data_IF_102977984388
#
_entry.id   IF_102977984388
#
_cell.length_a   1.000
_cell.length_b   1.000
_cell.length_c   1.000
_cell.angle_alpha   90.00
_cell.angle_beta   90.00
_cell.angle_gamma   90.00
#
_symmetry.space_group_name_H-M   'P 1'
#
loop_
_entity.id
_entity.type
_entity.pdbx_description
1 polymer ?
#
# COMPACT_ATOMS: atom_id res chain seq x y z
N UNK A 1 -8.78 72.92 -1.18
CA UNK A 1 -7.88 72.57 -0.17
C UNK A 1 -8.75 71.45 1.17
N UNK A 2 -8.55 70.41 0.99
CA UNK A 2 -8.26 69.25 2.13
C UNK A 2 -7.72 68.01 1.70
N UNK A 3 -7.08 67.74 1.96
CA UNK A 3 -6.00 66.97 2.05
C UNK A 3 -6.67 65.62 3.55
N UNK A 4 -6.07 64.53 3.00
CA UNK A 4 -6.59 63.32 4.03
C UNK A 4 -7.88 62.55 4.62
N UNK A 5 -7.61 61.03 4.37
CA UNK A 5 -7.02 60.48 5.64
C UNK A 5 -7.24 59.13 4.65
N UNK A 6 -6.34 58.19 4.53
CA UNK A 6 -5.96 56.65 4.60
C UNK A 6 -6.79 56.34 5.93
N UNK A 7 -7.18 55.34 5.73
CA UNK A 7 -7.71 54.16 7.12
C UNK A 7 -9.06 53.11 6.33
N UNK A 8 -8.15 52.30 5.53
CA UNK A 8 -8.54 50.52 5.60
C UNK A 8 -7.01 49.94 5.90
N UNK A 9 -7.18 49.33 6.90
CA UNK A 9 -6.88 47.95 7.03
C UNK A 9 -8.16 47.01 8.26
N UNK A 10 -9.02 46.35 7.91
CA UNK A 10 -9.92 45.41 8.26
C UNK A 10 -9.04 44.69 9.09
N UNK A 11 -8.58 44.77 10.04
CA UNK A 11 -8.14 43.35 11.05
C UNK A 11 -9.16 42.73 11.46
N UNK A 12 -8.56 41.37 10.91
CA UNK A 12 -8.39 40.15 11.74
C UNK A 12 -9.52 39.44 12.77
N UNK A 13 -10.12 38.53 12.09
CA UNK A 13 -11.71 37.62 13.44
C UNK A 13 -10.29 37.18 13.94
N UNK A 14 -10.77 37.24 14.96
CA UNK A 14 -10.35 36.39 16.54
C UNK A 14 -10.32 34.53 16.38
N UNK A 15 -9.52 34.07 15.35
CA UNK A 15 -9.46 32.51 15.71
C UNK A 15 -8.95 32.72 16.57
N UNK A 16 -9.43 32.22 17.73
CA UNK A 16 -9.05 31.78 18.91
C UNK A 16 -8.68 30.04 18.40
N UNK A 17 -7.86 29.45 18.34
CA UNK A 17 -7.43 28.17 18.56
C UNK A 17 -7.66 27.38 19.85
N UNK A 18 -8.59 26.34 19.37
CA UNK A 18 -8.87 25.74 20.76
C UNK A 18 -7.75 24.89 21.01
N UNK A 19 -6.70 24.85 22.04
CA UNK A 19 -6.04 23.60 22.92
C UNK A 19 -6.71 22.95 22.98
N UNK A 20 -7.05 21.95 22.75
CA UNK A 20 -7.40 20.60 23.13
C UNK A 20 -6.37 19.70 23.66
N UNK A 21 -5.98 20.46 25.37
CA UNK A 21 -5.27 19.74 26.59
C UNK A 21 -5.09 18.26 26.18
N UNK A 22 -4.87 17.46 26.35
CA UNK A 22 -4.55 15.66 26.60
C UNK A 22 -5.43 15.41 27.62
N UNK A 23 -5.79 16.07 28.63
CA UNK A 23 -6.58 16.20 30.00
C UNK A 23 -7.91 15.46 29.95
N UNK A 24 -8.66 15.52 28.90
CA UNK A 24 -9.79 15.61 28.73
C UNK A 24 -10.35 14.05 28.68
N UNK A 25 -9.24 13.11 28.25
CA UNK A 25 -9.53 11.61 27.54
C UNK A 25 -10.06 10.85 28.73
N UNK A 26 -11.58 11.25 29.03
CA UNK A 26 -12.43 10.59 29.80
C UNK A 26 -12.17 8.81 30.06
N UNK A 27 -12.49 8.55 31.13
CA UNK A 27 -11.81 7.13 32.11
C UNK A 27 -12.92 6.31 31.29
N UNK A 28 -13.72 6.48 30.63
CA UNK A 28 -14.36 5.28 29.60
C UNK A 28 -13.56 5.81 28.17
N UNK A 29 -12.64 5.92 27.80
CA UNK A 29 -12.00 5.58 26.43
C UNK A 29 -11.06 5.16 26.87
N UNK A 30 -10.37 5.11 28.56
CA UNK A 30 -9.30 4.42 29.29
C UNK A 30 -9.48 2.53 29.45
N UNK A 31 -11.18 2.53 29.44
CA UNK A 31 -11.53 1.57 29.75
C UNK A 31 -12.26 0.70 28.21
N UNK A 32 -12.49 1.26 27.11
CA UNK A 32 -13.03 1.26 26.00
C UNK A 32 -11.43 0.50 25.33
N UNK A 33 -10.10 0.95 25.76
CA UNK A 33 -8.90 0.50 25.33
C UNK A 33 -8.44 -0.40 25.59
N UNK A 34 -8.53 -0.50 27.35
CA UNK A 34 -8.54 -1.74 27.60
C UNK A 34 -9.08 -2.94 27.41
N UNK A 35 -10.26 -2.88 26.86
CA UNK A 35 -11.04 -4.16 26.39
C UNK A 35 -10.98 -4.53 25.02
N UNK A 36 -10.16 -3.47 24.36
CA UNK A 36 -9.92 -3.94 23.13
C UNK A 36 -8.59 -4.61 23.08
N UNK A 37 -7.31 -4.31 24.14
CA UNK A 37 -6.14 -4.80 24.25
C UNK A 37 -6.52 -6.50 24.56
N UNK A 38 -7.23 -6.54 25.09
CA UNK A 38 -7.60 -7.87 26.02
C UNK A 38 -8.36 -9.12 24.69
N UNK A 39 -8.57 -8.00 24.03
CA UNK A 39 -9.49 -9.13 22.71
C UNK A 39 -8.58 -9.50 22.02
N UNK A 40 -7.22 -9.12 21.95
CA UNK A 40 -6.08 -9.15 20.83
C UNK A 40 -5.60 -10.48 21.38
N UNK A 41 -5.95 -12.18 21.21
CA UNK A 41 -5.05 -13.25 21.43
C UNK A 41 -4.71 -13.03 20.29
N UNK A 42 -3.19 -13.24 20.18
CA UNK A 42 -2.34 -13.16 19.19
C UNK A 42 -2.27 -14.79 18.08
N UNK A 43 -3.77 -14.67 17.51
CA UNK A 43 -3.81 -15.44 16.49
C UNK A 43 -2.68 -15.16 14.94
N UNK A 44 -1.62 -15.62 14.47
CA UNK A 44 -1.13 -15.36 13.67
C UNK A 44 -1.97 -15.18 12.22
N UNK A 45 -2.27 -14.00 11.25
CA UNK A 45 -3.00 -13.83 10.63
C UNK A 45 -3.60 -12.55 10.39
N UNK A 46 -3.48 -11.32 11.30
CA UNK A 46 -3.28 -9.72 10.50
C UNK A 46 -2.27 -9.39 10.02
N UNK A 47 -2.09 -9.09 8.70
CA UNK A 47 -0.55 -8.83 8.29
C UNK A 47 -1.61 -6.87 8.09
N UNK A 48 -0.94 -6.18 9.61
CA UNK A 48 -1.44 -5.15 9.44
C UNK A 48 -0.55 -4.63 8.38
N UNK A 49 -1.15 -3.87 7.13
CA UNK A 49 -1.09 -3.26 6.40
C UNK A 49 -1.11 -1.81 6.77
N UNK A 50 0.68 -1.96 7.10
CA UNK A 50 1.15 -0.75 7.09
C UNK A 50 1.55 -0.25 5.66
N UNK A 51 0.37 0.91 5.35
CA UNK A 51 0.68 1.86 4.04
C UNK A 51 2.20 1.93 3.71
N UNK A 52 2.49 1.62 2.46
CA UNK A 52 3.58 1.99 1.96
C UNK A 52 4.62 0.70 2.04
N UNK A 53 4.52 -0.74 3.00
CA UNK A 53 5.90 -1.28 2.63
C UNK A 53 5.00 -3.20 2.34
N UNK A 54 6.02 -2.91 1.60
CA UNK A 54 5.48 -4.51 0.72
C UNK A 54 5.69 -5.58 1.75
N UNK A 55 5.01 -6.37 2.63
CA UNK A 55 5.19 -7.25 3.57
C UNK A 55 5.74 -8.81 2.78
N UNK A 56 6.06 -8.67 1.43
CA UNK A 56 5.71 -9.53 0.43
C UNK A 56 7.52 -9.58 -0.07
N UNK A 57 8.06 -10.74 0.20
CA UNK A 57 9.79 -11.42 -0.81
C UNK A 57 9.95 -10.31 -2.17
N UNK A 58 10.61 -10.11 -2.43
CA UNK A 58 10.92 -10.33 -3.58
C UNK A 58 11.38 -11.05 -4.39
N UNK A 59 10.86 -11.42 -5.57
CA UNK A 59 11.18 -12.53 -6.09
C UNK A 59 12.22 -13.11 -6.35
N UNK A 60 13.87 -12.60 -6.52
CA UNK A 60 14.95 -12.79 -6.69
C UNK A 60 15.12 -13.78 -5.38
N UNK A 61 14.66 -12.91 -4.41
CA UNK A 61 15.52 -13.89 -2.65
C UNK A 61 13.92 -15.27 -2.37
N UNK A 62 13.21 -15.68 -3.47
CA UNK A 62 12.24 -16.35 -2.75
C UNK A 62 13.62 -18.39 -2.94
N UNK A 63 12.74 -19.33 -2.35
CA UNK A 63 13.18 -20.21 -2.56
C UNK A 63 13.27 -20.87 -3.95
N UNK A 64 13.74 -21.85 -4.42
CA UNK A 64 14.25 -22.35 -5.90
C UNK A 64 13.41 -22.97 -6.57
N UNK A 65 12.85 -23.86 -5.81
CA UNK A 65 11.41 -24.54 -6.46
C UNK A 65 10.48 -23.89 -6.67
N UNK A 66 10.31 -22.34 -5.55
CA UNK A 66 9.36 -21.44 -6.26
C UNK A 66 9.49 -20.63 -7.02
N UNK A 67 10.74 -20.13 -7.49
CA UNK A 67 11.68 -19.50 -8.81
C UNK A 67 11.03 -20.15 -9.97
N UNK A 68 10.79 -21.65 -10.05
CA UNK A 68 11.16 -22.55 -10.61
C UNK A 68 9.47 -22.74 -11.46
N UNK A 69 9.05 -22.70 -10.54
CA UNK A 69 6.87 -22.68 -10.50
C UNK A 69 6.59 -21.23 -11.07
N UNK A 70 7.33 -20.34 -11.20
CA UNK A 70 6.75 -19.40 -11.67
C UNK A 70 7.21 -19.08 -12.97
N UNK A 71 5.74 -18.85 -14.13
CA UNK A 71 6.34 -18.81 -15.55
C UNK A 71 7.18 -17.69 -15.92
N UNK A 72 7.79 -16.85 -17.09
CA UNK A 72 8.46 -15.57 -17.80
C UNK A 72 6.87 -14.60 -17.25
N UNK A 73 7.31 -13.68 -16.90
CA UNK A 73 6.63 -12.76 -16.58
C UNK A 73 6.85 -11.71 -16.89
N UNK A 74 6.42 -10.95 -17.80
CA UNK A 74 6.78 -9.59 -18.54
C UNK A 74 6.00 -8.31 -17.86
N UNK A 75 6.31 -7.36 -17.62
CA UNK A 75 5.58 -6.04 -16.38
C UNK A 75 5.97 -5.09 -18.15
N UNK A 76 4.77 -4.78 -18.85
CA UNK A 76 5.15 -3.92 -20.08
C UNK A 76 4.55 -2.15 -19.88
N UNK A 77 3.75 -2.08 -18.51
CA UNK A 77 3.01 -1.14 -18.14
C UNK A 77 2.96 -1.09 -16.87
N UNK A 78 2.84 -0.03 -16.36
CA UNK A 78 2.22 0.13 -14.58
C UNK A 78 1.23 1.49 -14.19
N UNK A 79 0.36 1.20 -14.24
CA UNK A 79 -0.39 2.61 -14.05
C UNK A 79 -0.64 2.52 -12.59
N UNK A 80 -0.53 3.25 -11.88
CA UNK A 80 -0.82 3.50 -10.37
C UNK A 80 -1.84 4.62 -10.25
N UNK A 81 -2.91 4.68 -8.68
CA UNK A 81 -4.15 5.49 -8.97
C UNK A 81 -4.14 5.07 -7.34
N UNK A 82 -4.84 6.26 -6.90
CA UNK A 82 -5.36 6.45 -5.55
C UNK A 82 -6.59 5.01 -5.26
N UNK A 83 -7.21 5.16 -6.40
CA UNK A 83 -8.45 3.80 -6.68
C UNK A 83 -7.77 2.86 -6.62
N UNK A 84 -7.93 1.46 -6.06
CA UNK A 84 -7.60 0.69 -6.53
C UNK A 84 -7.89 -0.10 -8.03
N UNK A 85 -9.49 -0.19 -8.22
CA UNK A 85 -10.52 -0.24 -9.48
C UNK A 85 -9.75 0.74 -10.57
N UNK A 86 -8.60 1.73 -10.67
CA UNK A 86 -8.03 2.15 -11.78
C UNK A 86 -6.33 1.86 -11.61
N UNK A 87 -6.29 0.79 -10.79
CA UNK A 87 -4.44 0.82 -11.03
C UNK A 87 -4.84 -0.80 -11.74
N UNK A 88 -4.01 -0.47 -13.19
CA UNK A 88 -3.50 -1.45 -13.48
C UNK A 88 -2.15 -1.86 -14.04
N UNK A 89 -1.76 -2.83 -14.56
CA UNK A 89 -0.83 -3.39 -14.80
C UNK A 89 -0.77 -4.63 -16.33
N UNK A 90 0.17 -4.18 -17.13
CA UNK A 90 0.35 -4.84 -18.73
C UNK A 90 1.47 -5.81 -18.53
N UNK A 91 1.14 -7.49 -18.29
CA UNK A 91 2.06 -8.08 -18.08
C UNK A 91 1.57 -9.47 -19.33
N UNK A 92 2.36 -9.82 -19.79
CA UNK A 92 2.80 -10.92 -20.94
C UNK A 92 1.70 -10.54 -22.14
N UNK A 93 1.48 -9.33 -22.31
CA UNK A 93 0.31 -8.71 -23.63
C UNK A 93 -0.58 -8.72 -22.43
N UNK A 94 -1.40 -8.98 -21.63
CA UNK A 94 -2.68 -8.77 -21.06
C UNK A 94 -2.59 -7.26 -19.69
N UNK A 95 -3.64 -6.69 -19.95
CA UNK A 95 -3.75 -5.64 -18.90
C UNK A 95 -4.57 -6.50 -18.01
N UNK A 96 -4.23 -6.39 -16.66
CA UNK A 96 -4.46 -7.12 -15.43
C UNK A 96 -4.81 -6.03 -14.47
N UNK A 97 -5.74 -6.25 -13.51
CA UNK A 97 -5.94 -5.58 -12.28
C UNK A 97 -6.07 -6.40 -10.79
N UNK A 98 -6.13 -5.21 -9.94
CA UNK A 98 -5.95 -6.41 -8.66
C UNK A 98 -6.87 -7.29 -8.36
N UNK A 99 -6.53 -8.49 -8.30
CA UNK A 99 -7.60 -9.63 -8.00
C UNK A 99 -7.58 -10.34 -9.61
N UNK A 100 -7.23 -9.69 -10.47
CA UNK A 100 -7.33 -11.12 -11.41
C UNK A 100 -5.91 -11.83 -11.57
N UNK A 101 -6.08 -12.92 -12.28
CA UNK A 101 -5.09 -14.16 -12.19
C UNK A 101 -4.41 -13.61 -13.63
N UNK A 102 -2.89 -13.79 -13.41
CA UNK A 102 -1.36 -13.46 -13.99
C UNK A 102 -1.57 -15.10 -14.61
N UNK A 103 -1.54 -15.62 -14.37
CA UNK A 103 -1.66 -17.33 -14.70
C UNK A 103 -2.61 -18.18 -13.97
N UNK A 104 -2.37 -19.59 -14.74
CA UNK A 104 -3.27 -20.48 -13.75
C UNK A 104 -2.98 -20.54 -11.88
N UNK A 105 -1.41 -20.76 -11.30
CA UNK A 105 -1.29 -19.91 -10.06
C UNK A 105 -1.14 -19.06 -9.69
N UNK A 106 -0.71 -17.96 -10.47
CA UNK A 106 -0.61 -16.94 -9.94
C UNK A 106 -1.58 -15.41 -9.97
N UNK A 107 -2.09 -14.48 -8.93
CA UNK A 107 -2.64 -13.86 -8.93
C UNK A 107 -2.03 -12.47 -8.24
N UNK A 108 -2.43 -11.03 -9.16
CA UNK A 108 -2.21 -10.16 -8.61
C UNK A 108 -3.09 -9.93 -7.89
N UNK A 109 -2.12 -9.24 -6.22
CA UNK A 109 -2.87 -8.77 -5.33
C UNK A 109 -3.05 -7.49 -5.24
N UNK A 110 -2.01 -6.69 -5.17
CA UNK A 110 -1.94 -5.43 -4.89
C UNK A 110 -0.76 -4.79 -5.93
N UNK A 111 -1.19 -3.31 -6.41
CA UNK A 111 -0.75 -2.70 -7.60
C UNK A 111 0.22 -1.22 -6.29
N UNK A 112 1.09 -1.61 -6.63
CA UNK A 112 2.05 -0.34 -5.57
C UNK A 112 2.46 0.33 -6.28
N UNK A 113 2.86 1.42 -5.95
CA UNK A 113 4.03 2.62 -6.86
C UNK A 113 5.19 2.18 -7.59
N UNK A 114 5.63 1.44 -6.93
CA UNK A 114 7.17 0.52 -7.16
C UNK A 114 6.90 -0.60 -7.46
N UNK A 115 5.90 -1.44 -6.92
CA UNK A 115 5.75 -2.66 -6.85
C UNK A 115 4.67 -3.42 -7.01
N UNK A 116 4.54 -4.53 -7.35
CA UNK A 116 3.65 -5.62 -7.99
C UNK A 116 3.46 -6.51 -6.99
N UNK A 117 2.67 -6.82 -5.95
CA UNK A 117 2.20 -7.98 -5.59
C UNK A 117 1.47 -9.18 -5.80
N UNK A 118 2.16 -10.17 -5.96
CA UNK A 118 1.53 -11.46 -6.86
C UNK A 118 1.52 -12.46 -5.97
N UNK A 119 0.88 -13.22 -5.85
CA UNK A 119 0.58 -14.66 -4.74
C UNK A 119 0.55 -15.65 -5.83
N UNK A 120 1.29 -16.84 -5.47
CA UNK A 120 1.08 -18.33 -6.00
C UNK A 120 1.21 -19.05 -4.60
N UNK A 121 -0.02 -19.90 -4.68
CA UNK A 121 -0.43 -20.55 -3.53
C UNK A 121 -0.68 -20.22 -2.79
N UNK A 122 0.37 -20.56 -1.46
CA UNK A 122 0.22 -19.57 -0.09
C UNK A 122 1.62 -18.37 0.36
N UNK A 123 1.82 -18.54 -0.94
CA UNK A 123 3.27 -17.32 -1.09
C UNK A 123 2.61 -16.19 -1.38
N UNK A 124 3.15 -14.98 -1.18
CA UNK A 124 3.35 -13.56 -1.30
C UNK A 124 4.97 -13.35 -1.72
N UNK A 125 4.80 -13.11 -3.08
CA UNK A 125 6.06 -11.82 -3.67
C UNK A 125 5.84 -10.99 -3.97
N UNK A 126 6.97 -10.48 -4.18
CA UNK A 126 6.84 -8.52 -5.11
C UNK A 126 7.39 -8.87 -6.05
N UNK A 127 7.12 -8.04 -7.22
CA UNK A 127 8.35 -7.73 -8.60
C UNK A 127 8.05 -6.05 -8.44
N UNK A 128 9.47 -5.66 -8.75
CA UNK A 128 9.45 -4.07 -9.47
C UNK A 128 8.96 -4.02 -10.68
N UNK A 129 8.13 -3.16 -10.66
CA UNK A 129 7.44 -2.75 -12.21
C UNK A 129 8.12 -2.48 -13.47
N UNK A 130 7.67 -2.52 -14.06
CA UNK A 130 8.29 -2.60 -15.41
C UNK A 130 9.49 -3.43 -15.61
N UNK A 131 9.87 -4.66 -15.07
CA UNK A 131 10.56 -5.60 -15.03
C UNK A 131 10.12 -6.79 -15.74
N UNK A 132 11.27 -7.51 -16.06
CA UNK A 132 11.05 -8.86 -16.23
C UNK A 132 11.63 -10.29 -15.79
N UNK A 133 11.04 -11.04 -15.51
CA UNK A 133 11.26 -12.66 -14.64
C UNK A 133 11.10 -13.59 -15.66
N UNK A 134 12.81 -13.97 -16.07
CA UNK A 134 12.31 -15.21 -16.14
C UNK A 134 13.27 -16.45 -15.64
N UNK A 135 12.61 -17.24 -15.33
CA UNK A 135 13.48 -18.91 -14.49
C UNK A 135 14.81 -19.19 -15.45
N UNK A 136 15.68 -18.49 -15.17
CA UNK A 136 17.36 -19.39 -15.76
C UNK A 136 17.81 -20.14 -15.02
N UNK A 137 18.27 -20.95 -15.38
CA UNK A 137 19.20 -22.05 -14.83
C UNK A 137 20.48 -21.17 -14.69
N UNK A 138 20.62 -21.24 -13.16
CA UNK A 138 22.38 -20.88 -12.89
C UNK A 138 23.39 -21.30 -13.88
N UNK A 139 24.29 -21.52 -14.37
CA UNK A 139 25.15 -22.26 -15.54
C UNK A 139 25.82 -22.49 -14.20
N UNK A 140 26.33 -23.93 -14.26
CA UNK A 140 27.34 -24.61 -13.42
C UNK A 140 28.61 -24.35 -13.27
#
# INVERSE_FOLDING_TARGET
>A
MAEADVDEPVSEVPAKPAELTAADVSDELRSKFALALEQSDPMPQHQSVTDHAAPARDIQTLDELLKRQIPPLRFEAHIYASEPKQRWVKVNGKDLQEGQWVTADIQLKEITPQYVLLQTGRQMFSMQALTEWSYRLPNP
#
